data_IF_898296938433
#
_entry.id   IF_898296938433
#
_cell.length_a   1.000
_cell.length_b   1.000
_cell.length_c   1.000
_cell.angle_alpha   90.00
_cell.angle_beta   90.00
_cell.angle_gamma   90.00
#
_symmetry.space_group_name_H-M   'P 1'
#
loop_
_entity.id
_entity.type
_entity.pdbx_description
1 polymer ?
#
# COMPACT_ATOMS: atom_id res chain seq x y z
N UNK A 1 -8.43 19.50 -3.37
CA UNK A 1 -9.23 17.96 -2.61
C UNK A 1 -8.06 17.90 -1.20
N UNK A 2 -8.81 18.33 -0.01
CA UNK A 2 -8.28 17.92 1.10
C UNK A 2 -7.51 16.01 1.39
N UNK A 3 -6.64 16.13 1.70
CA UNK A 3 -5.77 14.77 2.32
C UNK A 3 -5.87 14.64 3.71
N UNK A 4 -5.93 14.25 4.56
CA UNK A 4 -5.67 14.31 5.97
C UNK A 4 -4.30 13.43 5.93
N UNK A 5 -2.94 13.61 6.10
CA UNK A 5 -1.98 12.87 6.24
C UNK A 5 -1.76 13.10 7.84
N UNK A 6 -2.71 13.19 8.92
CA UNK A 6 -2.32 13.28 10.26
C UNK A 6 -3.11 12.17 10.90
N UNK A 7 -3.88 11.53 9.90
CA UNK A 7 -4.67 10.46 10.28
C UNK A 7 -3.52 9.52 10.05
N UNK A 8 -3.60 8.69 11.87
CA UNK A 8 -2.65 7.39 11.55
C UNK A 8 -3.19 6.09 11.06
N UNK A 9 -2.71 5.68 10.29
CA UNK A 9 -2.93 4.52 9.48
C UNK A 9 -2.28 3.04 10.08
N UNK A 10 -2.63 2.31 10.81
CA UNK A 10 -2.27 1.02 11.49
C UNK A 10 -2.08 -0.02 10.65
N UNK A 11 -0.69 -0.45 10.44
CA UNK A 11 -0.01 -1.19 9.23
C UNK A 11 0.97 -2.96 10.15
N UNK A 12 0.63 -3.06 11.41
CA UNK A 12 1.29 -4.42 11.72
C UNK A 12 0.08 -5.24 11.82
N UNK A 13 0.93 -6.75 11.42
CA UNK A 13 -0.40 -7.60 10.72
C UNK A 13 -0.43 -7.63 9.74
N UNK A 14 -0.17 -6.52 8.97
CA UNK A 14 -0.74 -6.38 7.06
C UNK A 14 0.19 -7.06 6.18
N UNK A 15 1.34 -7.52 6.93
CA UNK A 15 2.57 -8.01 6.15
C UNK A 15 3.66 -7.15 5.56
N UNK A 16 3.30 -6.24 6.05
CA UNK A 16 4.27 -4.96 5.59
C UNK A 16 5.84 -4.90 5.93
N UNK A 17 6.68 -4.85 5.37
CA UNK A 17 8.05 -5.30 5.39
C UNK A 17 8.86 -4.08 6.83
N UNK A 18 7.81 -2.68 6.49
CA UNK A 18 8.40 -1.95 7.57
C UNK A 18 8.06 -2.02 9.16
N UNK A 19 6.84 -2.61 9.03
CA UNK A 19 6.13 -2.66 10.46
C UNK A 19 6.08 -4.33 10.86
N UNK A 20 6.40 -5.29 10.36
CA UNK A 20 6.02 -6.16 10.98
C UNK A 20 7.71 -7.72 10.87
N UNK A 21 8.65 -6.69 9.66
CA UNK A 21 10.20 -7.51 9.78
C UNK A 21 10.90 -7.27 10.15
N UNK A 22 10.65 -5.84 11.24
CA UNK A 22 11.88 -5.31 12.03
C UNK A 22 12.98 -6.43 13.09
N UNK A 23 12.16 -7.39 13.66
CA UNK A 23 13.33 -8.27 14.13
C UNK A 23 13.73 -9.20 13.59
N UNK A 24 13.61 -9.75 11.60
CA UNK A 24 14.05 -10.34 10.94
C UNK A 24 15.05 -9.62 10.37
N UNK A 25 15.23 -8.23 10.22
CA UNK A 25 15.70 -6.89 9.47
C UNK A 25 16.90 -6.37 10.25
N UNK A 26 16.45 -6.34 11.55
CA UNK A 26 17.64 -5.37 12.37
C UNK A 26 17.55 -6.61 13.84
N UNK A 27 17.39 -7.71 14.05
CA UNK A 27 17.00 -8.39 15.73
C UNK A 27 16.54 -7.05 16.50
N UNK A 28 15.89 -6.84 16.25
CA UNK A 28 14.74 -5.46 17.14
C UNK A 28 13.55 -5.70 17.13
N UNK A 29 13.15 -6.12 18.43
CA UNK A 29 11.68 -5.81 19.01
C UNK A 29 11.44 -4.03 19.31
N UNK A 30 10.01 -4.02 19.21
CA UNK A 30 9.17 -2.99 19.66
C UNK A 30 10.27 -1.68 19.13
N UNK A 31 10.41 -1.51 18.21
CA UNK A 31 10.78 -0.03 17.29
C UNK A 31 9.87 0.40 16.53
N UNK A 32 10.09 1.89 15.91
CA UNK A 32 9.57 2.41 14.88
C UNK A 32 10.46 2.84 14.32
N UNK A 33 9.82 1.80 13.22
CA UNK A 33 10.49 1.80 11.56
C UNK A 33 10.51 3.13 10.84
N UNK A 34 11.64 3.46 10.64
CA UNK A 34 12.32 4.30 9.51
C UNK A 34 12.76 4.04 8.63
N UNK A 35 12.80 3.21 7.85
CA UNK A 35 14.62 2.29 6.98
C UNK A 35 13.86 2.62 5.69
N UNK A 36 12.79 1.80 5.39
CA UNK A 36 12.14 0.97 4.08
C UNK A 36 11.44 2.13 3.21
N UNK A 37 11.65 2.24 2.24
CA UNK A 37 11.08 3.76 1.71
C UNK A 37 9.72 3.18 0.91
N UNK A 38 8.79 2.74 1.80
CA UNK A 38 7.71 3.46 1.50
C UNK A 38 6.82 4.18 2.65
N UNK A 39 5.25 4.31 2.38
CA UNK A 39 4.82 5.39 3.42
C UNK A 39 3.91 5.09 4.40
N UNK A 40 3.22 5.76 5.50
CA UNK A 40 2.59 5.36 6.51
C UNK A 40 1.04 6.08 5.91
N UNK A 41 0.52 6.56 5.11
CA UNK A 41 -0.49 6.94 4.50
C UNK A 41 -1.27 6.13 3.41
N UNK A 42 -2.62 6.38 3.79
CA UNK A 42 -3.31 5.70 2.88
C UNK A 42 -3.29 6.11 1.00
N UNK A 43 -3.16 5.55 0.43
CA UNK A 43 -3.00 5.17 -1.08
C UNK A 43 -4.63 6.29 -1.73
N UNK A 44 -3.92 7.20 -3.06
CA UNK A 44 -4.85 8.33 -2.67
C UNK A 44 -6.15 7.89 -3.30
N UNK A 45 -7.77 8.24 -3.03
CA UNK A 45 -8.76 7.72 -3.40
C UNK A 45 -9.01 7.32 -4.91
N UNK A 46 -8.76 8.24 -5.36
CA UNK A 46 -8.41 7.25 -7.21
C UNK A 46 -7.86 6.24 -7.57
N UNK A 47 -6.95 5.83 -6.89
CA UNK A 47 -6.19 4.51 -6.90
C UNK A 47 -6.94 3.84 -5.83
N UNK A 48 -7.11 3.67 -5.17
CA UNK A 48 -8.51 2.39 -4.38
C UNK A 48 -9.35 2.43 -4.96
N UNK A 49 -10.23 3.41 -5.85
CA UNK A 49 -11.16 3.30 -6.45
C UNK A 49 -11.37 2.20 -7.71
N UNK A 50 -10.05 2.68 -8.20
CA UNK A 50 -9.37 1.89 -9.93
C UNK A 50 -9.02 0.40 -9.42
N UNK A 51 -8.59 0.12 -8.08
CA UNK A 51 -8.54 -1.14 -7.82
C UNK A 51 -9.89 -1.95 -6.96
N UNK A 52 -10.97 -1.14 -6.56
CA UNK A 52 -11.92 -1.46 -6.22
C UNK A 52 -12.65 -2.17 -7.29
N UNK A 53 -12.77 -1.11 -8.50
CA UNK A 53 -13.39 -1.49 -9.59
C UNK A 53 -13.30 -2.47 -10.25
N UNK A 54 -11.81 -2.63 -10.22
CA UNK A 54 -11.35 -3.54 -11.20
C UNK A 54 -11.29 -5.23 -10.59
N UNK A 55 -11.22 -4.82 -9.38
CA UNK A 55 -11.66 -6.19 -8.22
C UNK A 55 -13.36 -6.87 -8.36
N UNK A 56 -14.34 -5.60 -8.90
CA UNK A 56 -15.58 -6.25 -9.13
C UNK A 56 -15.81 -6.71 -9.82
N UNK A 57 -14.92 -6.51 -11.13
CA UNK A 57 -15.35 -7.27 -12.52
C UNK A 57 -15.11 -9.21 -12.45
N UNK A 58 -14.41 -9.75 -11.32
CA UNK A 58 -14.80 -10.81 -11.24
C UNK A 58 -14.08 -11.75 -11.85
N UNK A 59 -13.27 -11.44 -13.24
CA UNK A 59 -12.74 -11.70 -14.09
C UNK A 59 -11.37 -11.65 -14.00
N UNK A 60 -9.98 -12.48 -13.47
CA UNK A 60 -8.38 -12.27 -13.10
C UNK A 60 -8.18 -12.90 -14.26
N UNK A 61 -8.60 -13.10 -15.38
CA UNK A 61 -6.99 -13.58 -16.09
C UNK A 61 -5.94 -12.98 -17.02
N UNK A 62 -5.54 -13.19 -18.18
CA UNK A 62 -4.59 -12.42 -18.59
C UNK A 62 -4.80 -11.24 -19.13
N UNK A 63 -4.48 -10.13 -18.26
CA UNK A 63 -4.53 -8.23 -18.79
C UNK A 63 -3.29 -8.32 -20.16
N UNK A 64 -3.85 -7.56 -21.26
CA UNK A 64 -2.39 -6.63 -21.82
C UNK A 64 -2.80 -5.54 -21.57
N UNK A 65 -1.59 -4.47 -22.26
CA UNK A 65 -1.54 -3.26 -22.09
C UNK A 65 -2.41 -2.35 -22.77
N UNK A 66 -3.26 -1.58 -21.84
CA UNK A 66 -4.25 -0.86 -22.83
C UNK A 66 -3.33 0.58 -22.89
N UNK A 67 -4.37 0.99 -24.16
CA UNK A 67 -3.50 1.85 -24.97
C UNK A 67 -3.35 3.86 -23.72
N UNK A 68 -4.22 3.45 -22.84
CA UNK A 68 -4.30 4.42 -21.61
C UNK A 68 -2.89 4.58 -20.95
N UNK A 69 -2.24 3.42 -20.72
CA UNK A 69 -1.20 3.18 -20.45
C UNK A 69 -0.13 4.32 -20.70
N UNK A 70 -0.52 4.67 -22.38
CA UNK A 70 0.69 5.24 -22.69
C UNK A 70 0.48 6.97 -22.78
N UNK A 71 -0.52 7.23 -22.23
CA UNK A 71 -1.45 8.97 -22.57
C UNK A 71 -0.76 9.60 -20.85
#
# INVERSE_FOLDING_TARGET
MHHDFDRVLERRGTHSLKWDYCERTFGLQDVIPMWVADMDFEAPPAVVEAIRSRAAHGAYGYPSTPDSFWR
#
